data_IF_498002782184
#
_entry.id   IF_498002782184
#
_cell.length_a   1.000
_cell.length_b   1.000
_cell.length_c   1.000
_cell.angle_alpha   90.00
_cell.angle_beta   90.00
_cell.angle_gamma   90.00
#
_symmetry.space_group_name_H-M   'P 1'
#
loop_
_entity.id
_entity.type
_entity.pdbx_description
1 polymer ?
#
# COMPACT_ATOMS: atom_id res chain seq x y z
N UNK A 1 10.02 -19.96 -19.02
CA UNK A 1 11.17 -19.45 -18.78
C UNK A 1 11.09 -18.20 -19.66
N UNK A 2 11.64 -17.14 -19.14
CA UNK A 2 11.99 -15.64 -19.26
C UNK A 2 11.82 -15.43 -20.88
N UNK A 3 11.63 -14.29 -21.06
CA UNK A 3 12.52 -13.64 -22.50
C UNK A 3 13.26 -13.11 -22.19
N UNK A 4 13.92 -12.32 -23.50
CA UNK A 4 14.80 -11.53 -23.02
C UNK A 4 14.61 -10.17 -22.38
N UNK A 5 12.93 -9.46 -22.79
CA UNK A 5 13.15 -7.92 -22.21
C UNK A 5 12.85 -9.02 -20.94
N UNK A 6 12.34 -9.52 -20.23
CA UNK A 6 12.07 -9.54 -19.37
C UNK A 6 13.21 -10.25 -18.11
N UNK A 7 14.02 -10.44 -18.84
CA UNK A 7 15.66 -10.72 -18.48
C UNK A 7 16.05 -9.67 -18.12
N UNK A 8 15.45 -8.91 -18.92
CA UNK A 8 16.18 -7.46 -19.03
C UNK A 8 15.55 -6.47 -17.95
N UNK A 9 14.77 -6.64 -17.77
CA UNK A 9 13.36 -5.96 -16.78
C UNK A 9 13.44 -6.28 -15.71
N UNK A 10 13.78 -7.83 -15.08
CA UNK A 10 14.51 -8.02 -14.20
C UNK A 10 15.81 -7.67 -13.34
N UNK A 11 16.98 -7.70 -14.30
CA UNK A 11 18.15 -7.21 -13.93
C UNK A 11 17.83 -6.15 -13.67
N UNK A 12 17.12 -4.94 -13.99
CA UNK A 12 17.25 -3.61 -13.86
C UNK A 12 16.39 -3.36 -12.45
N UNK A 13 15.59 -4.30 -12.37
CA UNK A 13 14.84 -4.32 -10.85
C UNK A 13 15.56 -4.61 -9.72
N UNK A 14 16.30 -5.47 -10.03
CA UNK A 14 17.55 -5.90 -9.36
C UNK A 14 18.47 -4.78 -8.75
N UNK A 15 19.23 -4.89 -9.55
CA UNK A 15 19.98 -3.09 -9.61
C UNK A 15 19.75 -2.26 -8.71
N UNK A 16 18.24 -2.22 -9.13
CA UNK A 16 17.63 -0.87 -8.71
C UNK A 16 17.10 -1.21 -6.58
N UNK A 17 16.52 -1.87 -6.84
CA UNK A 17 16.39 -3.11 -5.17
C UNK A 17 17.94 -2.69 -4.17
N UNK A 18 19.23 -3.34 -4.49
CA UNK A 18 20.06 -3.66 -4.41
C UNK A 18 21.09 -2.37 -3.80
N UNK A 19 20.98 -1.03 -4.69
CA UNK A 19 21.32 0.00 -4.76
C UNK A 19 20.75 1.03 -4.21
N UNK A 20 19.20 1.67 -4.25
CA UNK A 20 18.78 2.21 -4.15
C UNK A 20 17.86 2.27 -2.84
N UNK A 21 17.86 0.98 -2.46
CA UNK A 21 16.99 0.83 -1.11
C UNK A 21 17.91 0.56 0.39
N UNK A 22 17.91 1.44 1.17
CA UNK A 22 19.09 1.35 2.61
C UNK A 22 19.17 0.14 2.73
N UNK A 23 20.05 -0.21 2.76
CA UNK A 23 21.06 -1.23 3.04
C UNK A 23 20.54 -1.76 4.51
N UNK A 24 20.70 -0.84 5.65
CA UNK A 24 20.24 -1.50 6.63
C UNK A 24 18.65 -1.71 6.93
N UNK A 25 17.55 -1.15 5.97
CA UNK A 25 16.35 -1.51 6.51
C UNK A 25 15.84 -2.89 5.45
N UNK A 26 16.92 -3.21 4.21
CA UNK A 26 16.86 -4.70 3.74
C UNK A 26 17.02 -5.38 5.08
N UNK A 27 18.35 -5.21 5.55
CA UNK A 27 18.93 -6.02 6.62
C UNK A 27 18.49 -6.38 8.00
N UNK A 28 16.99 -5.68 8.12
CA UNK A 28 16.05 -5.54 9.09
C UNK A 28 15.09 -6.38 8.73
N UNK A 29 14.31 -6.68 7.32
CA UNK A 29 13.61 -7.16 6.57
C UNK A 29 14.33 -8.82 6.58
N UNK A 30 15.57 -9.01 6.22
CA UNK A 30 16.03 -10.48 5.99
C UNK A 30 16.20 -11.17 7.36
N UNK A 31 16.26 -10.06 8.24
CA UNK A 31 16.64 -10.36 10.06
C UNK A 31 15.51 -10.75 10.45
N UNK A 32 14.43 -10.48 9.81
CA UNK A 32 12.93 -10.71 10.37
C UNK A 32 11.86 -9.66 11.57
N UNK A 33 13.28 -8.61 11.62
CA UNK A 33 12.76 -7.37 12.92
C UNK A 33 11.83 -6.39 12.27
N UNK A 34 11.35 -5.81 12.69
CA UNK A 34 10.33 -5.08 13.00
C UNK A 34 10.86 -3.62 12.02
N UNK A 35 10.10 -2.90 11.52
CA UNK A 35 10.26 -1.72 10.90
C UNK A 35 9.45 -0.75 11.60
N UNK A 36 9.97 0.36 11.31
CA UNK A 36 10.20 1.69 12.26
C UNK A 36 8.84 2.02 10.68
N UNK A 37 8.47 3.76 11.60
CA UNK A 37 7.46 4.42 10.39
C UNK A 37 8.35 4.66 9.33
N UNK A 38 9.72 5.34 9.72
CA UNK A 38 10.61 5.96 9.09
C UNK A 38 11.29 5.40 7.89
N UNK A 39 11.25 4.10 8.45
CA UNK A 39 11.69 2.90 7.27
C UNK A 39 10.85 2.66 6.08
N UNK A 40 9.68 2.31 6.75
CA UNK A 40 8.16 2.00 5.47
C UNK A 40 8.25 3.84 4.57
N UNK A 41 8.51 4.85 5.14
CA UNK A 41 8.40 6.30 4.38
C UNK A 41 9.77 6.43 3.48
N UNK A 42 10.33 6.17 3.56
CA UNK A 42 11.64 6.29 3.03
C UNK A 42 11.61 5.18 1.95
N UNK A 43 11.65 3.79 2.48
CA UNK A 43 11.52 3.06 1.41
C UNK A 43 10.21 3.34 0.35
N UNK A 44 9.18 3.79 0.85
CA UNK A 44 8.13 3.84 -0.31
C UNK A 44 8.25 4.85 -1.14
N UNK A 45 8.71 6.42 -0.62
CA UNK A 45 9.41 7.77 -1.44
C UNK A 45 10.10 6.99 -2.16
N UNK A 46 11.35 6.21 -2.33
CA UNK A 46 12.03 5.48 -3.01
C UNK A 46 11.38 4.95 -4.29
N UNK A 47 10.59 3.84 -3.93
CA UNK A 47 9.90 3.31 -4.94
C UNK A 47 9.34 3.73 -5.67
N UNK A 48 7.76 5.05 -5.20
CA UNK A 48 7.06 6.08 -5.64
C UNK A 48 8.04 6.65 -6.75
N UNK A 49 9.40 7.87 -5.94
CA UNK A 49 9.98 8.12 -7.50
C UNK A 49 10.49 7.41 -8.53
N UNK A 50 10.81 5.95 -8.32
CA UNK A 50 11.07 5.38 -9.74
C UNK A 50 9.92 4.45 -10.19
N UNK A 51 8.14 4.69 -10.09
CA UNK A 51 7.04 4.68 -10.26
C UNK A 51 7.02 3.08 -9.85
N UNK A 52 7.48 2.56 -8.59
CA UNK A 52 7.21 1.71 -8.36
C UNK A 52 6.49 0.87 -7.18
N UNK A 53 6.17 2.24 -6.47
CA UNK A 53 5.19 1.99 -5.21
C UNK A 53 3.95 1.65 -5.57
N UNK A 54 3.18 1.94 -6.84
CA UNK A 54 1.46 1.56 -6.85
C UNK A 54 1.48 0.60 -8.09
N UNK A 55 1.91 0.07 -8.97
CA UNK A 55 2.42 -0.54 -10.01
C UNK A 55 1.35 -0.93 -10.70
N UNK A 56 -0.04 -1.85 -9.56
CA UNK A 56 -1.01 -1.75 -10.66
C UNK A 56 -2.35 -1.00 -10.19
N UNK A 57 -1.94 0.89 -10.02
CA UNK A 57 -3.44 1.35 -10.19
C UNK A 57 -3.42 1.28 -11.50
N UNK A 58 -4.73 2.28 -11.71
CA UNK A 58 -4.29 2.85 -13.07
C UNK A 58 -3.16 3.71 -13.40
N UNK A 59 -2.57 4.04 -14.59
CA UNK A 59 -1.70 4.85 -15.25
C UNK A 59 -1.92 6.06 -14.57
N UNK A 60 -2.77 6.57 -14.69
CA UNK A 60 -2.95 8.39 -14.47
C UNK A 60 -2.82 8.96 -12.95
N UNK A 61 -2.97 7.38 -12.34
CA UNK A 61 -2.46 7.13 -10.73
C UNK A 61 -1.30 6.68 -10.25
N UNK A 62 -0.28 6.74 -11.26
CA UNK A 62 1.12 6.14 -10.77
C UNK A 62 1.25 4.63 -10.73
N UNK A 63 0.56 4.08 -11.76
CA UNK A 63 0.28 2.90 -12.13
C UNK A 63 1.03 2.31 -13.08
N UNK A 64 1.60 1.17 -13.53
CA UNK A 64 2.49 0.42 -14.71
C UNK A 64 1.62 -0.09 -15.37
N UNK A 65 1.04 -0.48 -17.06
CA UNK A 65 1.05 -1.02 -17.80
C UNK A 65 1.83 -2.08 -18.03
N UNK A 66 1.67 -3.02 -16.83
CA UNK A 66 2.96 -4.25 -17.44
C UNK A 66 2.07 -5.08 -17.29
N UNK A 67 2.26 -6.50 -18.27
CA UNK A 67 1.96 -8.12 -18.22
C UNK A 67 1.67 -8.37 -16.65
N UNK A 68 1.32 -9.21 -16.65
CA UNK A 68 1.14 -10.40 -14.92
C UNK A 68 2.67 -10.74 -15.17
N UNK A 69 3.46 -10.92 -15.79
CA UNK A 69 4.98 -11.35 -16.14
C UNK A 69 5.75 -10.68 -14.82
N UNK A 70 5.83 -9.57 -15.48
CA UNK A 70 6.36 -8.29 -15.31
C UNK A 70 6.09 -7.96 -13.91
N UNK A 71 4.76 -7.82 -13.17
CA UNK A 71 4.30 -7.83 -12.24
C UNK A 71 5.10 -8.89 -11.00
N UNK A 72 5.02 -10.14 -11.72
CA UNK A 72 5.48 -11.21 -11.01
C UNK A 72 7.07 -10.59 -10.60
N UNK A 73 7.76 -10.41 -11.59
CA UNK A 73 9.40 -10.19 -11.80
C UNK A 73 9.64 -9.28 -10.78
N UNK A 74 8.61 -7.95 -10.73
CA UNK A 74 8.76 -6.72 -10.04
C UNK A 74 8.63 -7.34 -8.27
N UNK A 75 7.64 -8.18 -7.88
CA UNK A 75 7.18 -8.98 -6.48
C UNK A 75 8.30 -9.53 -6.18
N UNK A 76 8.86 -10.30 -7.28
CA UNK A 76 9.67 -11.69 -7.18
C UNK A 76 11.01 -11.16 -6.39
N UNK A 77 11.36 -10.17 -7.43
CA UNK A 77 13.16 -9.14 -6.92
C UNK A 77 13.21 -8.63 -5.75
N UNK A 78 11.88 -7.64 -5.46
CA UNK A 78 11.47 -6.86 -4.54
C UNK A 78 11.81 -7.77 -2.66
N UNK A 79 11.09 -9.15 -3.29
CA UNK A 79 11.30 -10.19 -1.90
C UNK A 79 12.49 -10.57 -1.59
N UNK A 80 13.46 -11.00 -2.87
CA UNK A 80 14.50 -11.84 -3.05
C UNK A 80 15.95 -10.87 -2.44
N UNK A 81 15.63 -9.12 -2.55
CA UNK A 81 16.30 -8.24 -2.26
C UNK A 81 15.92 -7.56 -0.73
N UNK A 82 14.64 -8.67 0.04
CA UNK A 82 14.79 -7.62 1.05
C UNK A 82 14.17 -6.29 1.19
N UNK A 83 13.35 -6.02 0.20
CA UNK A 83 12.81 -4.48 0.56
C UNK A 83 11.13 -4.84 0.86
N UNK A 84 11.22 -3.92 1.82
CA UNK A 84 9.43 -3.76 2.46
C UNK A 84 8.36 -3.48 1.35
N UNK A 85 7.28 -4.07 0.96
CA UNK A 85 6.35 -3.81 0.24
C UNK A 85 5.79 -2.40 0.18
N UNK A 86 5.45 -1.97 -0.23
CA UNK A 86 4.98 -0.88 0.03
C UNK A 86 3.42 -1.02 0.73
N UNK A 87 3.04 0.16 1.69
CA UNK A 87 1.73 -0.30 2.56
C UNK A 87 0.58 -0.75 1.78
N UNK A 88 0.17 -1.90 2.58
CA UNK A 88 -0.40 -2.55 1.72
C UNK A 88 -1.84 -2.00 1.92
N UNK A 89 -2.48 -1.17 3.06
CA UNK A 89 -3.43 -0.36 3.49
C UNK A 89 -3.59 0.58 2.13
N UNK A 90 -2.04 1.33 2.04
CA UNK A 90 -2.10 2.91 1.02
C UNK A 90 -2.42 1.85 -0.69
N UNK A 91 -1.13 0.76 -1.18
CA UNK A 91 -1.43 0.17 -1.91
C UNK A 91 -2.27 -0.86 -2.82
N UNK A 92 -2.46 -1.77 -2.07
CA UNK A 92 -3.54 -2.70 -2.11
C UNK A 92 -5.31 -2.66 -1.55
N UNK A 93 -5.17 -1.87 -0.55
CA UNK A 93 -6.53 -1.52 -0.23
C UNK A 93 -7.39 -0.42 -0.66
N UNK A 94 -7.12 0.70 -0.08
CA UNK A 94 -7.64 1.90 -0.18
C UNK A 94 -7.53 2.54 -1.32
N UNK A 95 -6.36 2.93 -1.62
CA UNK A 95 -6.02 3.18 -3.29
C UNK A 95 -6.63 2.67 -4.08
N UNK A 96 -6.24 1.67 -4.63
CA UNK A 96 -7.64 1.05 -5.62
C UNK A 96 -8.74 1.11 -5.47
N UNK A 97 -9.57 1.18 -4.13
CA UNK A 97 -11.21 1.75 -4.34
C UNK A 97 -11.16 2.83 -4.40
N UNK A 98 -10.71 4.04 -4.02
CA UNK A 98 -10.50 5.42 -4.37
C UNK A 98 -10.26 5.74 -5.94
N UNK A 99 -9.70 4.97 -6.50
CA UNK A 99 -9.40 4.96 -7.91
C UNK A 99 -10.33 4.63 -8.68
N UNK A 100 -10.81 3.70 -8.12
CA UNK A 100 -12.04 3.05 -8.99
C UNK A 100 -14.06 4.10 -8.57
N UNK A 101 -13.75 4.55 -7.52
CA UNK A 101 -15.02 4.54 -7.03
C UNK A 101 -14.59 6.29 -6.11
N UNK A 102 -13.61 6.36 -5.98
CA UNK A 102 -13.79 8.14 -5.53
C UNK A 102 -14.48 9.01 -6.53
N UNK A 103 -14.21 10.13 -6.10
CA UNK A 103 -14.99 11.39 -6.70
C UNK A 103 -14.00 11.97 -7.68
N UNK A 104 -13.41 12.88 -8.43
CA UNK A 104 -12.72 13.19 -9.13
C UNK A 104 -11.48 14.24 -7.88
N UNK A 105 -12.21 14.77 -7.14
CA UNK A 105 -12.18 15.52 -6.35
C UNK A 105 -11.80 14.75 -4.94
N UNK A 106 -11.50 13.33 -4.62
CA UNK A 106 -11.44 12.85 -3.79
C UNK A 106 -9.98 11.77 -4.20
N UNK A 107 -9.75 11.90 -5.57
CA UNK A 107 -8.42 11.17 -6.56
C UNK A 107 -7.86 11.82 -6.18
N UNK A 108 -8.26 13.08 -6.92
CA UNK A 108 -7.04 14.28 -6.79
C UNK A 108 -6.25 14.79 -5.27
N UNK A 109 -7.30 14.54 -4.24
CA UNK A 109 -6.86 14.88 -2.59
C UNK A 109 -5.87 13.39 -2.18
N UNK A 110 -6.50 12.41 -2.55
CA UNK A 110 -6.28 11.58 -2.00
C UNK A 110 -4.67 10.50 -2.35
N UNK A 111 -5.16 9.78 -3.89
CA UNK A 111 -4.16 9.35 -4.24
C UNK A 111 -2.77 9.38 -4.31
N UNK A 112 -2.33 10.77 -4.99
CA UNK A 112 -0.75 11.33 -4.91
C UNK A 112 -0.05 11.04 -3.71
N UNK A 113 -0.50 11.56 -2.74
CA UNK A 113 -0.32 11.23 -0.91
C UNK A 113 -0.46 10.16 -0.37
N UNK A 114 -1.25 9.20 -0.85
CA UNK A 114 -1.60 7.95 -0.81
C UNK A 114 -0.48 6.88 -1.42
N UNK A 115 -0.08 7.14 -2.83
CA UNK A 115 1.28 6.45 -3.40
C UNK A 115 2.04 6.60 -2.49
N UNK A 116 2.78 8.48 -2.35
CA UNK A 116 4.22 8.80 -1.36
C UNK A 116 4.28 8.19 -0.38
N UNK A 117 2.94 7.77 0.74
CA UNK A 117 2.79 7.86 2.05
C UNK A 117 2.88 8.79 2.78
N UNK A 118 2.72 9.74 2.10
CA UNK A 118 2.35 11.04 3.01
C UNK A 118 1.10 11.12 3.89
N UNK A 119 0.33 10.04 3.49
CA UNK A 119 -0.87 9.69 4.44
C UNK A 119 -0.82 8.00 4.45
N UNK A 120 -0.69 8.51 5.55
CA UNK A 120 -0.84 6.80 5.92
C UNK A 120 -2.60 5.96 6.48
N UNK A 121 -2.97 5.55 6.09
CA UNK A 121 -4.63 4.26 6.06
C UNK A 121 -3.90 3.62 6.87
N UNK A 122 -4.99 3.23 7.76
CA UNK A 122 -5.40 2.34 8.60
C UNK A 122 -6.85 1.42 8.30
N UNK A 123 -7.11 0.23 8.55
CA UNK A 123 -8.40 -0.35 8.10
C UNK A 123 -9.31 -0.67 9.13
N UNK A 124 -9.93 -0.43 9.20
CA UNK A 124 -10.92 -0.53 10.36
C UNK A 124 -12.20 -1.63 9.74
N UNK A 125 -11.86 -2.77 10.45
CA UNK A 125 -12.68 -3.74 9.65
C UNK A 125 -13.29 -4.39 11.28
N UNK A 126 -12.67 -5.52 11.98
CA UNK A 126 -12.68 -6.16 12.62
C UNK A 126 -13.52 -4.95 13.52
N UNK A 127 -14.34 -6.24 14.61
CA UNK A 127 -14.77 -5.73 15.97
C UNK A 127 -14.63 -6.30 17.28
N UNK A 128 -14.83 -6.09 18.26
CA UNK A 128 -14.93 -6.79 19.49
C UNK A 128 -15.80 -8.02 19.13
N UNK A 129 -16.65 -8.34 19.04
CA UNK A 129 -17.68 -9.22 18.21
C UNK A 129 -17.72 -9.85 16.92
N UNK A 130 -16.87 -9.08 15.97
CA UNK A 130 -16.93 -9.43 14.45
C UNK A 130 -15.95 -9.64 13.68
N UNK A 131 -14.81 -10.49 13.91
CA UNK A 131 -13.67 -10.61 13.00
C UNK A 131 -14.14 -11.75 11.98
N UNK A 132 -14.01 -13.05 11.70
CA UNK A 132 -13.93 -13.97 10.59
C UNK A 132 -15.84 -13.76 10.44
N UNK A 133 -17.08 -13.88 11.09
CA UNK A 133 -17.95 -12.93 11.02
C UNK A 133 -18.30 -11.98 10.88
N UNK A 134 -17.54 -11.22 9.77
CA UNK A 134 -17.35 -9.65 9.42
C UNK A 134 -19.08 -9.18 9.06
N UNK A 135 -20.00 -9.92 9.09
CA UNK A 135 -21.48 -9.77 8.25
C UNK A 135 -22.33 -9.08 9.81
N UNK A 136 -21.82 -9.60 11.56
CA UNK A 136 -21.97 -9.04 12.48
C UNK A 136 -21.66 -8.12 12.83
N UNK A 137 -21.20 -7.21 11.92
CA UNK A 137 -20.95 -5.46 12.57
C UNK A 137 -22.04 -4.91 12.69
N UNK A 138 -21.65 -4.39 14.12
CA UNK A 138 -22.27 -2.74 14.63
C UNK A 138 -22.09 -1.86 14.70
N UNK A 139 -21.35 -1.33 13.45
CA UNK A 139 -20.72 -0.13 13.22
C UNK A 139 -21.78 0.37 12.54
N UNK A 140 -21.85 1.40 13.19
CA UNK A 140 -23.31 2.06 11.97
C UNK A 140 -22.71 3.83 11.06
N UNK A 141 -23.23 4.21 10.62
CA UNK A 141 -23.18 5.55 9.97
C UNK A 141 -24.67 6.03 9.53
N UNK A 142 -24.88 7.12 10.47
CA UNK A 142 -26.56 7.37 10.05
C UNK A 142 -25.98 9.03 9.73
N UNK A 143 -27.08 8.86 8.46
CA UNK A 143 -26.91 10.90 7.73
C UNK A 143 -27.25 11.35 8.40
N UNK A 144 -26.68 12.67 8.79
CA UNK A 144 -27.13 13.81 9.21
C UNK A 144 -26.57 15.26 8.54
N UNK A 145 -27.54 15.56 7.66
CA UNK A 145 -27.35 16.42 6.39
C UNK A 145 -26.92 16.47 5.33
N UNK A 146 -25.09 16.78 5.44
CA UNK A 146 -24.53 16.35 4.73
C UNK A 146 -22.93 15.84 4.88
N UNK A 147 -23.48 15.49 6.44
CA UNK A 147 -22.77 14.73 7.32
C UNK A 147 -23.24 13.56 7.27
N UNK A 148 -22.32 12.32 7.84
CA UNK A 148 -22.23 11.13 8.96
C UNK A 148 -21.86 10.91 10.67
N UNK A 149 -22.76 10.24 10.99
CA UNK A 149 -22.46 10.13 12.69
C UNK A 149 -22.33 8.73 12.65
N UNK A 150 -21.08 8.52 12.62
CA UNK A 150 -20.11 6.78 12.75
C UNK A 150 -19.88 6.42 14.24
N UNK A 151 -21.08 5.44 14.58
CA UNK A 151 -20.88 5.19 15.76
C UNK A 151 -20.54 3.38 16.01
N UNK A 152 -19.56 3.15 16.51
CA UNK A 152 -18.94 1.53 16.59
C UNK A 152 -17.90 1.64 17.24
N UNK A 153 -17.25 0.54 17.28
CA UNK A 153 -15.75 0.43 17.65
C UNK A 153 -15.23 -0.81 16.96
N UNK A 154 -13.81 -0.30 16.06
CA UNK A 154 -12.90 -0.95 15.55
C UNK A 154 -11.82 -2.00 16.67
N UNK A 155 -11.03 -3.20 16.37
CA UNK A 155 -10.49 -3.06 16.98
C UNK A 155 -9.24 -4.28 16.00
N UNK A 156 -8.32 -4.33 16.03
CA UNK A 156 -6.87 -5.15 15.76
C UNK A 156 -6.71 -4.25 14.63
N UNK A 157 -7.08 -3.20 14.55
CA UNK A 157 -6.69 -2.03 13.58
C UNK A 157 -4.52 -1.85 13.35
N UNK A 158 -4.26 -2.68 12.59
CA UNK A 158 -2.47 -3.02 12.84
C UNK A 158 -2.32 -1.57 11.87
N UNK A 159 -1.22 -1.18 12.93
CA UNK A 159 -0.18 0.26 12.54
C UNK A 159 -0.67 1.11 12.84
N UNK A 160 -1.75 1.45 13.36
CA UNK A 160 -2.84 2.78 13.19
C UNK A 160 -2.00 3.62 14.49
N UNK A 161 -1.01 2.89 15.16
CA UNK A 161 -0.19 4.34 15.83
C UNK A 161 0.25 4.85 15.01
N UNK A 162 0.08 4.87 13.61
CA UNK A 162 1.12 5.82 12.76
C UNK A 162 -0.31 6.57 11.95
N UNK A 163 -1.16 5.95 11.85
CA UNK A 163 -2.14 6.27 10.86
C UNK A 163 -2.88 7.62 10.83
N UNK A 164 -2.97 8.63 9.73
CA UNK A 164 -3.42 9.97 9.46
C UNK A 164 -4.81 9.46 9.12
N UNK A 165 -5.56 8.51 8.53
CA UNK A 165 -6.88 8.13 8.08
C UNK A 165 -7.05 6.46 8.00
N UNK A 166 -8.69 6.21 8.53
CA UNK A 166 -9.03 5.06 8.54
C UNK A 166 -10.18 4.89 7.58
N UNK A 167 -10.32 3.80 7.02
CA UNK A 167 -11.20 3.39 6.44
C UNK A 167 -11.91 2.45 6.92
N UNK A 168 -13.37 2.45 7.23
CA UNK A 168 -14.22 1.05 7.33
C UNK A 168 -15.08 0.69 6.81
#
# INVERSE_FOLDING_TARGET
KLTEEERAFRDELRAFFTTEIPADVRSKVAAGKSLGKDDFIATQRILHARGLAVPNWPVEWGGQDWTPMQRNIWLSEMQLASVPEPLPFNASMIGPVIAQFGSQAMKERFLPATANLDIWWCQGFSEPEAGSDLASLKTRAVRDGDDYIVNGQKTWTTLAQHADWIFC
#
